data_IF_196992663761
#
_entry.id   IF_196992663761
#
_cell.length_a   1.000
_cell.length_b   1.000
_cell.length_c   1.000
_cell.angle_alpha   90.00
_cell.angle_beta   90.00
_cell.angle_gamma   90.00
#
_symmetry.space_group_name_H-M   'P 1'
#
loop_
_entity.id
_entity.type
_entity.pdbx_description
1 polymer ?
#
# COMPACT_ATOMS: atom_id res chain seq x y z
N UNK A 1 -18.14 -13.73 33.74
CA UNK A 1 -18.11 -13.93 32.26
C UNK A 1 -17.91 -13.52 31.03
N UNK A 2 -16.24 -13.93 30.77
CA UNK A 2 -15.52 -13.47 29.61
C UNK A 2 -15.83 -14.49 28.07
N UNK A 3 -16.82 -14.04 27.16
CA UNK A 3 -16.67 -14.88 26.33
C UNK A 3 -15.91 -14.51 24.91
N UNK A 4 -14.89 -15.53 24.99
CA UNK A 4 -13.63 -15.60 23.84
C UNK A 4 -14.30 -16.00 22.68
N UNK A 5 -14.04 -15.28 21.27
CA UNK A 5 -14.20 -15.91 20.07
C UNK A 5 -13.37 -16.55 19.10
N UNK A 6 -13.24 -17.64 18.44
CA UNK A 6 -12.98 -18.02 17.27
C UNK A 6 -13.23 -18.15 16.15
N UNK A 7 -11.83 -17.54 15.62
CA UNK A 7 -11.46 -17.33 14.48
C UNK A 7 -11.28 -19.30 13.60
N UNK A 8 -12.69 -18.86 12.71
CA UNK A 8 -12.41 -20.77 11.62
C UNK A 8 -11.73 -20.18 10.44
N UNK A 9 -10.43 -19.93 10.34
CA UNK A 9 -9.58 -20.14 8.86
C UNK A 9 -9.79 -21.56 8.26
N UNK A 10 -10.64 -21.44 7.03
CA UNK A 10 -11.17 -22.54 6.49
C UNK A 10 -9.73 -23.29 5.70
N UNK A 11 -9.27 -24.20 5.62
CA UNK A 11 -8.52 -24.87 4.82
C UNK A 11 -8.08 -26.07 6.09
N UNK A 12 -8.34 -27.75 5.64
CA UNK A 12 -7.80 -28.45 5.90
C UNK A 12 -6.64 -29.21 6.88
N UNK A 13 -6.78 -29.48 8.17
CA UNK A 13 -5.63 -30.11 8.71
C UNK A 13 -4.29 -31.00 7.86
N UNK A 14 -2.99 -30.85 8.18
CA UNK A 14 -2.39 -31.79 9.05
C UNK A 14 -1.03 -31.05 9.88
N UNK A 15 -0.68 -31.59 11.10
CA UNK A 15 0.20 -30.67 11.78
C UNK A 15 1.48 -32.36 11.85
N UNK A 16 2.20 -31.44 11.58
CA UNK A 16 3.39 -31.77 12.20
C UNK A 16 4.72 -31.21 12.34
N UNK A 17 6.10 -31.06 13.13
CA UNK A 17 7.35 -30.08 13.21
C UNK A 17 7.54 -28.75 12.76
N UNK A 18 7.51 -27.97 14.06
CA UNK A 18 8.43 -27.08 14.41
C UNK A 18 8.34 -25.78 13.24
N UNK A 19 7.44 -24.96 12.85
CA UNK A 19 7.52 -24.06 12.31
C UNK A 19 7.82 -22.81 13.25
N UNK A 20 9.31 -22.85 13.35
CA UNK A 20 10.61 -21.36 13.55
C UNK A 20 8.78 -20.45 13.76
N UNK A 21 8.62 -19.67 14.74
CA UNK A 21 7.66 -18.73 14.41
C UNK A 21 8.72 -17.21 14.22
N UNK A 22 8.50 -16.98 12.48
CA UNK A 22 9.36 -15.75 12.63
C UNK A 22 8.40 -14.95 13.26
N UNK A 23 9.39 -14.06 13.96
CA UNK A 23 8.62 -12.84 14.53
C UNK A 23 8.09 -11.87 13.63
N UNK A 24 6.85 -11.44 13.49
CA UNK A 24 6.37 -10.19 12.95
C UNK A 24 7.26 -8.74 13.14
N UNK A 25 8.30 -8.53 12.57
CA UNK A 25 9.20 -7.57 12.74
C UNK A 25 8.83 -6.40 12.73
N UNK A 26 8.51 -5.67 13.66
CA UNK A 26 8.35 -4.27 13.57
C UNK A 26 9.53 -3.33 13.60
N UNK A 27 10.34 -4.30 13.08
CA UNK A 27 12.07 -3.68 12.92
C UNK A 27 12.26 -3.22 11.93
N UNK A 28 12.97 -1.76 11.58
CA UNK A 28 13.72 -1.08 10.36
C UNK A 28 14.99 -2.22 10.06
N UNK A 29 14.01 -2.49 9.23
CA UNK A 29 15.07 -4.08 8.21
C UNK A 29 16.55 -3.23 7.62
N UNK A 30 17.23 -4.48 8.05
CA UNK A 30 18.56 -3.67 7.28
C UNK A 30 17.92 -3.64 5.63
N UNK A 31 18.63 -3.34 4.80
CA UNK A 31 18.08 -2.89 3.53
C UNK A 31 18.37 -4.12 2.26
N UNK A 32 17.92 -5.07 2.40
CA UNK A 32 17.92 -5.95 1.12
C UNK A 32 17.15 -5.61 0.11
N UNK A 33 17.84 -5.76 -1.06
CA UNK A 33 17.56 -5.32 -2.38
C UNK A 33 15.91 -6.03 -2.52
N UNK A 34 14.84 -5.24 -3.24
CA UNK A 34 13.11 -5.74 -3.12
C UNK A 34 12.41 -4.91 -3.52
N UNK A 35 11.25 -5.55 -3.25
CA UNK A 35 9.80 -4.71 -4.11
C UNK A 35 9.64 -4.38 -2.44
N UNK A 36 8.72 -3.18 -2.33
CA UNK A 36 8.02 -2.92 -1.16
C UNK A 36 6.82 -2.56 -1.70
N UNK A 37 5.20 -2.35 -1.55
CA UNK A 37 4.28 -1.57 -1.69
C UNK A 37 3.42 -0.89 -0.36
N UNK A 38 3.73 0.04 -0.51
CA UNK A 38 3.00 1.29 0.50
C UNK A 38 1.83 1.49 -0.12
N UNK A 39 0.87 1.17 0.76
CA UNK A 39 -0.82 1.55 1.01
C UNK A 39 -1.29 2.45 1.73
N UNK A 40 -1.32 3.68 0.91
CA UNK A 40 -1.71 5.12 1.38
C UNK A 40 -3.53 5.16 0.90
N UNK A 41 -3.89 6.31 1.83
CA UNK A 41 -5.18 6.75 1.62
C UNK A 41 -4.67 8.23 0.84
N UNK A 42 -5.46 8.75 -0.10
CA UNK A 42 -5.54 9.53 -0.94
C UNK A 42 -4.68 11.06 0.17
N UNK A 43 -5.38 11.44 1.16
CA UNK A 43 -4.41 12.44 2.16
C UNK A 43 -3.53 12.29 2.63
N UNK A 44 -2.91 11.00 2.43
CA UNK A 44 -1.60 10.44 3.41
C UNK A 44 -0.47 10.23 2.49
N UNK A 45 -0.95 10.58 1.16
CA UNK A 45 0.13 10.95 -0.20
C UNK A 45 1.11 11.85 0.27
N UNK A 46 2.16 11.71 0.79
CA UNK A 46 3.02 12.78 1.17
C UNK A 46 3.78 13.04 -0.36
N UNK A 47 5.10 14.47 -0.26
CA UNK A 47 5.14 15.30 -1.56
C UNK A 47 6.33 14.57 -1.92
N UNK A 48 7.00 13.21 -1.28
CA UNK A 48 7.93 12.59 -1.53
C UNK A 48 7.29 11.22 -2.98
N UNK A 49 6.17 10.86 -2.42
CA UNK A 49 5.09 9.98 -3.18
C UNK A 49 4.87 10.47 -4.28
N UNK A 50 4.35 11.86 -4.37
CA UNK A 50 3.97 12.62 -5.14
C UNK A 50 5.20 13.03 -6.39
N UNK A 51 6.68 13.56 -6.07
CA UNK A 51 7.33 13.48 -6.61
C UNK A 51 7.59 12.16 -7.13
N UNK A 52 8.19 11.04 -6.67
CA UNK A 52 8.37 9.97 -7.53
C UNK A 52 7.12 9.29 -8.54
N UNK A 53 6.09 10.10 -8.26
CA UNK A 53 5.31 9.68 -9.39
C UNK A 53 5.37 10.52 -10.51
N UNK A 54 5.51 11.75 -10.34
CA UNK A 54 6.05 12.44 -11.59
C UNK A 54 6.84 11.97 -12.37
N UNK A 55 8.13 11.57 -11.27
CA UNK A 55 9.20 10.99 -12.06
C UNK A 55 9.08 9.19 -12.64
N UNK A 56 7.94 8.92 -12.24
CA UNK A 56 7.90 7.82 -12.98
C UNK A 56 6.95 8.06 -14.21
N UNK A 57 5.96 9.13 -13.88
CA UNK A 57 5.54 9.59 -15.41
C UNK A 57 6.03 9.66 -16.38
N UNK A 58 7.29 10.88 -16.02
CA UNK A 58 8.33 11.47 -17.13
C UNK A 58 9.34 10.43 -17.51
N UNK A 59 10.16 9.35 -16.92
CA UNK A 59 10.29 8.04 -17.23
C UNK A 59 10.12 7.36 -17.97
N UNK A 60 8.26 7.07 -18.44
CA UNK A 60 6.92 6.40 -18.96
C UNK A 60 6.67 7.43 -20.05
N UNK A 61 7.18 8.51 -20.21
CA UNK A 61 7.17 9.41 -21.86
C UNK A 61 5.12 9.39 -21.14
N UNK A 62 4.40 9.54 -20.52
CA UNK A 62 3.15 9.42 -19.93
C UNK A 62 2.84 11.36 -19.67
N UNK A 63 1.81 11.72 -20.65
CA UNK A 63 1.12 12.94 -21.10
C UNK A 63 -0.07 12.72 -20.34
N UNK A 64 -0.62 12.25 -20.32
CA UNK A 64 -2.53 12.00 -20.10
C UNK A 64 -2.48 12.72 -18.61
N UNK A 65 -3.44 13.88 -18.84
CA UNK A 65 -3.26 15.00 -17.24
C UNK A 65 -4.26 14.24 -16.66
N UNK A 66 -4.66 13.25 -16.79
CA UNK A 66 -6.10 12.25 -16.33
C UNK A 66 -5.38 11.51 -15.20
N UNK A 67 -3.87 10.78 -15.40
CA UNK A 67 -3.00 10.41 -14.43
C UNK A 67 -2.25 11.19 -13.53
N UNK A 68 -2.38 12.19 -13.53
CA UNK A 68 -1.42 13.04 -13.07
C UNK A 68 -1.62 13.04 -11.57
N UNK A 69 -0.74 13.06 -9.96
CA UNK A 69 -1.21 13.14 -8.81
C UNK A 69 -2.02 13.81 -7.95
N UNK A 70 -1.67 14.85 -8.81
CA UNK A 70 -3.04 16.18 -7.85
C UNK A 70 -4.02 16.12 -8.61
N UNK A 71 -4.17 15.67 -9.94
CA UNK A 71 -5.82 15.32 -10.38
C UNK A 71 -6.24 14.21 -9.71
N UNK A 72 -5.38 13.05 -10.00
CA UNK A 72 -5.97 12.00 -8.81
C UNK A 72 -6.63 12.34 -7.52
N UNK A 73 -5.44 12.42 -6.67
CA UNK A 73 -5.65 12.65 -5.39
C UNK A 73 -6.98 13.65 -5.07
N UNK A 74 -6.58 14.79 -5.40
CA UNK A 74 -8.13 15.76 -5.84
C UNK A 74 -9.39 14.86 -5.94
N UNK A 75 -10.09 14.26 -6.87
CA UNK A 75 -10.58 13.35 -7.30
C UNK A 75 -10.71 12.37 -6.46
N UNK A 76 -9.76 11.43 -5.48
CA UNK A 76 -10.34 10.62 -4.95
C UNK A 76 -10.68 11.17 -3.49
N UNK A 77 -10.69 12.43 -3.24
CA UNK A 77 -11.08 13.10 -1.96
C UNK A 77 -12.22 13.46 -2.34
N UNK A 78 -12.75 14.03 -2.71
CA UNK A 78 -13.89 14.74 -3.54
C UNK A 78 -14.87 13.88 -4.54
N UNK A 79 -14.50 13.33 -5.47
CA UNK A 79 -15.37 12.77 -6.10
C UNK A 79 -15.12 10.53 -5.72
N UNK A 80 -14.88 10.64 -4.47
CA UNK A 80 -14.91 9.07 -4.29
C UNK A 80 -16.69 8.33 -4.42
N UNK A 81 -17.63 9.41 -4.27
CA UNK A 81 -18.73 8.88 -4.25
C UNK A 81 -18.77 7.95 -2.27
N UNK A 82 -18.38 8.26 -1.58
CA UNK A 82 -18.25 7.98 -0.65
C UNK A 82 -17.27 6.77 -0.20
N UNK A 83 -16.62 6.70 -1.49
CA UNK A 83 -15.77 5.56 -1.32
C UNK A 83 -14.47 6.01 -0.37
N UNK A 84 -14.06 4.97 0.20
CA UNK A 84 -12.14 5.37 0.39
C UNK A 84 -11.38 5.05 0.01
N UNK A 85 -10.80 5.64 -1.01
CA UNK A 85 -9.56 5.66 -2.12
C UNK A 85 -8.23 5.77 -1.57
N UNK A 86 -7.88 4.48 -1.62
CA UNK A 86 -6.15 4.19 -1.44
C UNK A 86 -5.57 3.81 -2.64
N UNK A 87 -3.90 4.56 -2.64
CA UNK A 87 -2.71 3.90 -3.57
C UNK A 87 -2.40 3.57 -3.45
N UNK A 88 -2.21 2.15 -3.81
CA UNK A 88 -0.72 1.09 -3.74
C UNK A 88 0.40 1.65 -4.76
N UNK A 89 1.58 2.21 -3.75
CA UNK A 89 2.81 2.75 -4.76
C UNK A 89 4.05 1.43 -4.52
N UNK A 90 4.09 1.04 -5.54
CA UNK A 90 5.07 0.01 -5.80
C UNK A 90 6.67 0.77 -5.76
N UNK A 91 7.60 0.48 -4.99
CA UNK A 91 8.57 0.42 -5.12
C UNK A 91 10.03 -0.38 -5.36
N UNK A 92 10.56 -0.40 -5.86
CA UNK A 92 12.12 -1.10 -6.06
C UNK A 92 12.80 -0.40 -5.24
N UNK A 93 13.57 -1.03 -4.45
CA UNK A 93 14.63 -0.72 -3.89
C UNK A 93 15.74 -1.63 -4.32
N UNK A 94 17.12 -1.06 -5.45
CA UNK A 94 18.04 -1.15 -5.89
C UNK A 94 19.20 -1.35 -4.60
N UNK A 95 20.44 -1.94 -4.91
CA UNK A 95 21.40 -2.78 -4.34
C UNK A 95 21.98 -1.30 -3.99
N UNK A 96 22.22 -0.42 -4.50
CA UNK A 96 22.45 1.11 -3.18
C UNK A 96 22.06 1.61 -2.48
N UNK A 97 20.45 1.43 -1.93
CA UNK A 97 19.82 1.28 -1.23
C UNK A 97 18.58 2.55 -1.88
N UNK A 98 18.82 3.19 -3.12
CA UNK A 98 18.06 4.06 -3.99
C UNK A 98 16.69 3.44 -4.12
N UNK A 99 15.55 3.75 -3.94
CA UNK A 99 14.12 3.34 -3.86
C UNK A 99 13.95 4.42 -5.32
N UNK A 100 13.08 3.59 -6.18
CA UNK A 100 12.44 4.12 -7.32
C UNK A 100 10.84 3.36 -7.49
N UNK A 101 9.89 4.58 -7.66
CA UNK A 101 8.41 4.10 -7.83
C UNK A 101 8.35 3.44 -9.21
N UNK A 102 7.91 2.42 -9.55
CA UNK A 102 7.17 1.35 -10.39
C UNK A 102 5.91 1.20 -11.06
N UNK A 103 5.28 1.30 -10.05
CA UNK A 103 3.38 1.58 -10.17
C UNK A 103 2.95 2.15 -9.25
N UNK A 104 1.77 2.82 -9.64
CA UNK A 104 0.71 3.43 -8.68
C UNK A 104 -0.59 2.61 -9.39
N UNK A 105 -1.66 2.08 -8.50
CA UNK A 105 -2.45 1.58 -8.42
C UNK A 105 -3.87 1.83 -7.34
N UNK A 106 -4.57 3.04 -8.03
CA UNK A 106 -5.69 2.94 -7.47
C UNK A 106 -6.48 2.01 -7.18
N UNK A 107 -7.00 1.98 -5.43
CA UNK A 107 -7.97 0.87 -4.96
C UNK A 107 -9.20 1.82 -4.41
N UNK A 108 -10.44 1.02 -4.60
CA UNK A 108 -11.77 1.64 -3.42
C UNK A 108 -11.56 0.43 -2.32
N UNK A 109 -11.31 0.75 -0.92
CA UNK A 109 -11.34 0.05 -0.21
C UNK A 109 -12.36 -0.17 0.83
N UNK A 110 -12.69 -1.18 1.32
CA UNK A 110 -14.33 -1.35 1.72
C UNK A 110 -13.68 -0.73 3.21
N UNK A 111 -15.20 -0.01 3.93
CA UNK A 111 -15.26 0.89 5.26
C UNK A 111 -14.41 0.10 6.52
N UNK A 112 -14.76 -1.20 6.70
CA UNK A 112 -14.75 -2.18 7.19
C UNK A 112 -12.52 -1.83 7.65
N UNK A 113 -12.11 -1.95 6.42
CA UNK A 113 -10.50 -2.27 6.54
C UNK A 113 -9.78 -0.73 7.14
N UNK A 114 -10.11 0.03 6.81
CA UNK A 114 -9.28 1.43 7.13
C UNK A 114 -9.89 1.77 8.39
N UNK A 115 -10.75 1.33 8.96
CA UNK A 115 -11.26 2.05 10.32
C UNK A 115 -12.07 2.55 10.28
N UNK A 116 -13.13 3.46 10.79
CA UNK A 116 -14.10 4.60 10.95
C UNK A 116 -12.95 5.82 11.30
N UNK A 117 -13.20 6.72 10.12
CA UNK A 117 -12.70 8.17 10.41
C UNK A 117 -13.86 8.96 11.33
N UNK A 118 -13.74 9.14 12.34
CA UNK A 118 -14.45 9.56 13.32
C UNK A 118 -14.47 10.94 13.01
#
# INVERSE_FOLDING_TARGET
MTHGFTVIQGGQAQPDAAVDVHPVSTGTEAATEGWRVDLRLAGTVDDGAVAAWRALMTRNAITDPRVDPDYLLSAARHQSGGRAIAFALAWDRDGSGREALRGVMPMAMPHAIWGRAR
#
